data_IF_948071777375
#
_entry.id   IF_948071777375
#
_cell.length_a   1.000
_cell.length_b   1.000
_cell.length_c   1.000
_cell.angle_alpha   90.00
_cell.angle_beta   90.00
_cell.angle_gamma   90.00
#
_symmetry.space_group_name_H-M   'P 1'
#
loop_
_entity.id
_entity.type
_entity.pdbx_description
1 polymer ?
#
# COMPACT_ATOMS: atom_id res chain seq x y z
N UNK A 1 11.01 -12.96 9.99
CA UNK A 1 10.66 -11.31 9.56
C UNK A 1 11.47 -10.52 8.82
N UNK A 2 10.38 -10.30 7.49
CA UNK A 2 11.19 -9.25 6.64
C UNK A 2 9.96 -8.33 6.87
N UNK A 3 10.62 -6.83 6.51
CA UNK A 3 10.15 -5.46 6.89
C UNK A 3 10.98 -4.90 5.38
N UNK A 4 9.81 -4.34 4.24
CA UNK A 4 10.16 -3.38 3.04
C UNK A 4 9.53 -2.08 3.08
N UNK A 5 10.44 -1.23 2.66
CA UNK A 5 9.60 -0.22 3.16
C UNK A 5 10.20 0.97 1.82
N UNK A 6 8.75 1.70 0.81
CA UNK A 6 9.07 2.31 -0.50
C UNK A 6 8.50 3.92 -0.02
N UNK A 7 9.55 4.42 0.49
CA UNK A 7 9.64 5.83 0.70
C UNK A 7 9.49 6.91 0.01
N UNK A 8 9.64 6.57 -1.77
CA UNK A 8 8.88 7.02 -3.03
C UNK A 8 7.59 7.55 -2.91
N UNK A 9 6.71 6.77 -2.37
CA UNK A 9 5.01 7.76 -2.29
C UNK A 9 5.10 8.80 -1.31
N UNK A 10 5.69 8.46 0.04
CA UNK A 10 5.72 9.74 1.01
C UNK A 10 6.73 10.75 0.12
N UNK A 11 7.80 10.51 -0.58
CA UNK A 11 8.55 11.59 -1.42
C UNK A 11 7.44 12.43 -2.45
N UNK A 12 6.68 11.98 -3.21
CA UNK A 12 5.99 12.41 -4.06
C UNK A 12 4.74 13.05 -3.40
N UNK A 13 4.24 12.52 -2.21
CA UNK A 13 3.38 13.24 -1.55
C UNK A 13 3.61 14.79 -0.82
N UNK A 14 4.93 14.97 -0.40
CA UNK A 14 5.60 16.05 -0.13
C UNK A 14 6.05 16.82 -1.25
N UNK A 15 6.55 16.19 -2.67
CA UNK A 15 6.74 17.14 -3.66
C UNK A 15 5.74 17.38 -4.66
N UNK A 16 4.12 16.99 -4.07
CA UNK A 16 3.12 17.44 -4.86
C UNK A 16 3.30 16.59 -6.12
N UNK A 17 3.86 15.61 -6.28
CA UNK A 17 4.14 14.87 -7.86
C UNK A 17 3.94 13.82 -8.13
N UNK A 18 2.30 13.55 -8.52
CA UNK A 18 1.91 12.71 -9.37
C UNK A 18 2.90 11.04 -9.84
N UNK A 19 3.54 12.08 -11.11
CA UNK A 19 4.28 10.83 -11.32
C UNK A 19 5.21 9.85 -10.68
N UNK A 20 5.25 10.95 -9.00
CA UNK A 20 6.84 10.20 -8.01
C UNK A 20 6.01 9.26 -7.33
N UNK A 21 4.74 9.84 -6.85
CA UNK A 21 3.72 8.97 -6.04
C UNK A 21 3.27 7.65 -7.07
N UNK A 22 2.91 7.62 -8.17
CA UNK A 22 2.56 6.58 -9.21
C UNK A 22 3.85 5.37 -9.46
N UNK A 23 4.87 5.95 -9.40
CA UNK A 23 6.25 5.18 -9.75
C UNK A 23 6.61 4.31 -7.99
N UNK A 24 5.78 4.65 -7.47
CA UNK A 24 6.31 4.61 -5.73
C UNK A 24 5.57 3.28 -5.58
N UNK A 25 4.30 4.26 -5.79
CA UNK A 25 2.98 2.85 -5.58
C UNK A 25 3.19 1.52 -6.42
N UNK A 26 3.37 1.88 -8.09
CA UNK A 26 3.81 0.87 -8.61
C UNK A 26 4.82 -0.62 -8.36
N UNK A 27 6.22 0.33 -7.65
CA UNK A 27 7.10 -0.62 -6.80
C UNK A 27 6.44 -1.25 -5.53
N UNK A 28 5.82 -0.79 -4.80
CA UNK A 28 4.98 -1.34 -4.02
C UNK A 28 4.24 -2.61 -4.40
N UNK A 29 3.46 -2.59 -5.37
CA UNK A 29 2.88 -3.32 -6.31
C UNK A 29 3.65 -4.83 -6.54
N UNK A 30 4.81 -4.86 -7.27
CA UNK A 30 5.65 -5.14 -7.61
C UNK A 30 6.06 -6.12 -6.57
N UNK A 31 6.75 -5.33 -4.99
CA UNK A 31 7.08 -5.98 -4.05
C UNK A 31 6.08 -6.94 -3.34
N UNK A 32 4.85 -6.73 -3.27
CA UNK A 32 3.74 -6.94 -2.62
C UNK A 32 3.64 -8.41 -3.72
N UNK A 33 3.34 -8.44 -4.83
CA UNK A 33 3.36 -9.41 -5.46
C UNK A 33 4.51 -10.92 -5.82
N UNK A 34 5.32 -10.19 -5.61
CA UNK A 34 6.53 -11.56 -4.74
C UNK A 34 6.49 -11.84 -3.75
N UNK A 35 6.21 -11.19 -2.40
CA UNK A 35 5.53 -11.56 -1.32
C UNK A 35 4.68 -12.71 -1.11
N UNK A 36 3.61 -12.39 -1.91
CA UNK A 36 2.32 -12.58 -2.33
C UNK A 36 2.46 -14.68 -2.78
N UNK A 37 3.70 -14.15 -3.71
CA UNK A 37 4.01 -15.49 -4.59
C UNK A 37 4.58 -16.22 -4.03
N UNK A 38 5.46 -15.99 -3.22
CA UNK A 38 6.03 -16.93 -2.11
C UNK A 38 5.45 -16.82 -1.14
N UNK A 39 4.33 -16.26 -0.30
CA UNK A 39 3.30 -17.13 0.58
C UNK A 39 2.67 -18.24 0.03
N UNK A 40 2.02 -17.77 -1.28
CA UNK A 40 1.47 -18.63 -1.83
C UNK A 40 2.24 -20.34 -2.14
N UNK A 41 3.61 -20.31 -2.40
CA UNK A 41 4.60 -21.47 -2.73
C UNK A 41 4.70 -21.91 -1.00
N UNK A 42 5.19 -21.46 -0.42
CA UNK A 42 4.94 -21.71 1.02
C UNK A 42 3.96 -22.63 2.27
N UNK A 43 3.22 -21.76 1.91
CA UNK A 43 1.94 -21.90 2.87
C UNK A 43 2.03 -21.49 4.46
N UNK A 44 2.98 -20.82 4.62
CA UNK A 44 3.04 -20.51 5.94
C UNK A 44 3.68 -19.00 6.36
N UNK A 45 3.27 -18.13 5.09
CA UNK A 45 3.64 -16.91 5.33
C UNK A 45 2.45 -16.17 5.31
N UNK A 46 2.32 -15.01 6.39
CA UNK A 46 1.44 -13.53 6.20
C UNK A 46 2.53 -12.61 5.83
N UNK A 47 1.73 -12.09 4.32
CA UNK A 47 2.09 -11.11 4.00
C UNK A 47 1.06 -9.66 4.22
N UNK A 48 1.76 -8.65 4.96
CA UNK A 48 0.23 -6.99 5.84
C UNK A 48 1.50 -6.34 4.50
N UNK A 49 0.61 -5.21 4.40
CA UNK A 49 0.92 -4.23 3.49
C UNK A 49 0.03 -3.14 4.48
N UNK A 50 0.82 -2.10 4.36
CA UNK A 50 0.14 -0.68 5.33
C UNK A 50 1.25 0.66 5.23
N UNK A 51 0.56 1.47 5.21
CA UNK A 51 1.66 2.72 5.30
C UNK A 51 1.47 3.25 6.79
N UNK A 52 2.50 3.77 7.05
CA UNK A 52 2.67 4.19 8.96
C UNK A 52 2.12 5.90 8.70
N UNK A 53 1.69 6.53 7.69
CA UNK A 53 0.89 8.04 7.53
C UNK A 53 0.47 8.30 6.38
N UNK A 54 -0.71 9.26 5.89
CA UNK A 54 -0.54 10.01 4.38
C UNK A 54 0.03 11.06 4.67
N UNK A 55 0.63 11.34 3.77
CA UNK A 55 0.85 12.57 2.91
C UNK A 55 0.39 13.29 1.88
N UNK A 56 0.56 14.60 1.87
CA UNK A 56 -0.17 15.41 0.37
C UNK A 56 -1.69 15.72 0.60
N UNK A 57 -2.27 14.83 1.62
CA UNK A 57 -3.91 14.68 1.66
C UNK A 57 -4.66 14.58 0.11
N UNK A 58 -3.68 13.37 -0.52
CA UNK A 58 -4.22 12.66 -1.95
C UNK A 58 -5.37 12.70 -1.86
N UNK A 59 -5.86 13.49 -2.69
CA UNK A 59 -7.12 12.96 -3.80
C UNK A 59 -7.31 12.35 -5.25
N UNK A 60 -7.48 11.39 -5.59
CA UNK A 60 -7.72 10.81 -6.97
C UNK A 60 -8.72 10.70 -8.14
N UNK A 61 -9.02 10.61 -8.73
CA UNK A 61 -10.06 9.97 -9.56
C UNK A 61 -9.84 10.15 -11.09
N UNK A 62 -10.82 9.54 -12.17
CA UNK A 62 -10.58 9.93 -13.31
C UNK A 62 -11.58 10.70 -14.28
N UNK A 63 -10.65 11.48 -15.05
CA UNK A 63 -11.69 12.86 -16.02
C UNK A 63 -12.96 11.33 -16.95
N UNK A 64 -13.94 12.42 -17.28
CA UNK A 64 -14.96 12.09 -17.85
C UNK A 64 -14.91 12.46 -19.26
N UNK A 65 -13.94 13.53 -19.14
CA UNK A 65 -13.42 13.69 -20.83
C UNK A 65 -12.24 14.59 -20.81
N UNK A 66 -11.12 14.13 -21.41
CA UNK A 66 -11.30 12.97 -22.02
C UNK A 66 -11.40 11.96 -21.34
N UNK A 67 -12.19 10.34 -21.13
CA UNK A 67 -12.61 9.40 -20.15
C UNK A 67 -11.52 8.97 -20.04
N UNK A 68 -11.17 8.04 -18.54
CA UNK A 68 -9.99 7.30 -17.61
C UNK A 68 -8.76 8.35 -18.15
N UNK A 69 -8.75 9.34 -17.80
CA UNK A 69 -7.30 9.96 -17.66
C UNK A 69 -7.51 10.43 -15.88
N UNK A 70 -6.30 9.94 -15.22
CA UNK A 70 -6.04 10.16 -13.94
C UNK A 70 -5.78 11.28 -13.05
N UNK A 71 -6.08 11.99 -12.40
CA UNK A 71 -6.20 13.00 -12.07
C UNK A 71 -5.82 12.91 -10.14
N UNK A 72 -5.02 13.96 -10.27
CA UNK A 72 -4.25 13.38 -8.62
C UNK A 72 -4.12 15.23 -7.68
N UNK A 73 -4.87 15.22 -6.62
CA UNK A 73 -4.57 16.50 -5.97
C UNK A 73 -4.29 16.27 -4.97
N UNK A 74 -3.44 17.19 -4.41
CA UNK A 74 -2.36 17.36 -3.15
C UNK A 74 -3.30 19.06 -2.55
N UNK A 75 -3.62 18.55 -1.36
CA UNK A 75 -3.99 19.43 -0.45
C UNK A 75 -2.99 20.55 0.58
N UNK A 76 -1.87 19.51 0.89
CA UNK A 76 -0.36 19.86 1.56
C UNK A 76 0.64 19.27 0.72
N UNK A 77 2.00 19.86 1.40
CA UNK A 77 2.81 19.14 1.31
C UNK A 77 3.52 17.93 3.04
N UNK A 78 2.44 17.86 3.32
CA UNK A 78 2.16 17.56 4.92
C UNK A 78 2.05 16.27 5.46
N UNK A 79 2.37 15.79 6.52
CA UNK A 79 1.78 14.22 6.41
C UNK A 79 0.66 15.19 7.31
N UNK A 80 -0.45 13.91 7.10
CA UNK A 80 -1.99 13.87 7.63
C UNK A 80 -2.45 12.82 8.82
N UNK A 81 -3.32 12.84 9.49
CA UNK A 81 -3.67 12.54 10.23
C UNK A 81 -4.72 11.22 9.59
N UNK A 82 -4.98 11.26 8.49
CA UNK A 82 -5.93 10.50 7.67
C UNK A 82 -5.70 9.16 8.26
N UNK A 83 -6.64 8.20 8.07
CA UNK A 83 -6.53 6.41 7.74
C UNK A 83 -5.78 6.06 7.04
N UNK A 84 -4.21 5.42 7.13
CA UNK A 84 -4.05 4.25 6.13
C UNK A 84 -5.35 3.30 6.12
N UNK A 85 -4.49 2.58 4.80
CA UNK A 85 -5.18 1.10 4.19
C UNK A 85 -4.63 0.09 5.04
N UNK A 86 -5.31 -0.92 5.52
CA UNK A 86 -4.15 -1.82 6.13
C UNK A 86 -4.83 -3.30 4.81
N UNK A 87 -3.81 -3.75 4.48
CA UNK A 87 -4.03 -5.16 4.01
C UNK A 87 -3.28 -6.45 4.15
N UNK A 88 -3.92 -7.41 3.95
CA UNK A 88 -3.56 -9.27 4.64
C UNK A 88 -3.58 -9.84 3.65
N UNK A 89 -2.59 -10.95 3.35
CA UNK A 89 -2.72 -12.11 2.62
C UNK A 89 -2.50 -12.88 3.29
N UNK A 90 -3.48 -14.05 3.89
CA UNK A 90 -3.32 -15.21 5.02
C UNK A 90 -3.28 -16.35 3.91
N UNK A 91 -2.22 -16.97 4.59
CA UNK A 91 -2.31 -18.57 4.06
C UNK A 91 -3.08 -19.56 4.89
N UNK A 92 -3.38 -20.49 4.27
CA UNK A 92 -4.42 -21.47 4.86
C UNK A 92 -3.96 -21.65 6.67
N UNK A 93 -2.22 -21.76 6.59
CA UNK A 93 -1.11 -22.13 7.90
C UNK A 93 -1.50 -21.28 8.73
N UNK A 94 -1.36 -19.84 8.04
CA UNK A 94 -1.29 -18.65 8.73
C UNK A 94 -2.50 -18.62 9.55
N UNK A 95 -3.53 -18.69 9.38
CA UNK A 95 -4.78 -18.51 9.72
C UNK A 95 -5.58 -19.49 10.74
N UNK A 96 -4.80 -20.41 10.60
CA UNK A 96 -5.21 -21.23 11.71
C UNK A 96 -4.66 -20.92 12.90
N UNK A 97 -3.39 -20.58 12.84
CA UNK A 97 -2.05 -20.03 13.89
C UNK A 97 -3.18 -18.35 14.36
N UNK A 98 -3.88 -17.66 13.84
CA UNK A 98 -4.13 -15.97 13.84
C UNK A 98 -5.69 -16.57 14.73
N UNK A 99 -6.02 -17.60 14.16
CA UNK A 99 -7.56 -17.86 14.81
C UNK A 99 -7.09 -18.41 16.24
N UNK A 100 -6.13 -19.22 16.25
CA UNK A 100 -5.93 -19.49 17.90
C UNK A 100 -4.91 -18.28 18.95
N UNK A 101 -4.58 -17.53 18.62
CA UNK A 101 -3.97 -16.70 18.98
C UNK A 101 -5.22 -15.46 19.62
N UNK A 102 -6.26 -15.30 19.06
CA UNK A 102 -7.35 -14.12 19.21
C UNK A 102 -8.31 -14.81 19.28
N UNK A 103 -8.68 -16.21 19.22
CA UNK A 103 -9.42 -17.07 20.23
C UNK A 103 -9.62 -17.23 21.58
N UNK A 104 -8.91 -16.80 22.20
CA UNK A 104 -8.73 -16.95 23.36
C UNK A 104 -9.81 -16.03 24.54
#
# INVERSE_FOLDING_TARGET
FLMVECAITDAGGHGNKPEVTVQGTLQVDWAVKSAVEFARKHNNTLVMVTADHETGLLTCGFTNDPPGKLVMDYATTSHTAEPVRFFAYVTARTAHVLHRTFAA
#
